data_IF_209571281693
#
_entry.id   IF_209571281693
#
_cell.length_a   1.000
_cell.length_b   1.000
_cell.length_c   1.000
_cell.angle_alpha   90.00
_cell.angle_beta   90.00
_cell.angle_gamma   90.00
#
_symmetry.space_group_name_H-M   'P 1'
#
loop_
_entity.id
_entity.type
_entity.pdbx_description
1 polymer ?
#
# COMPACT_ATOMS: atom_id res chain seq x y z
N UNK A 1 12.70 27.86 -9.31
CA UNK A 1 12.20 27.05 -10.74
C UNK A 1 11.86 25.58 -10.31
N UNK A 2 10.42 25.36 -10.52
CA UNK A 2 10.07 24.54 -10.91
C UNK A 2 9.89 23.60 -12.00
N UNK A 3 10.97 22.22 -11.99
CA UNK A 3 10.73 21.75 -13.08
C UNK A 3 9.74 20.81 -13.57
N UNK A 4 9.54 21.42 -14.89
CA UNK A 4 8.96 20.74 -15.69
C UNK A 4 8.60 18.76 -15.50
N UNK A 5 7.15 18.68 -14.97
CA UNK A 5 7.20 17.33 -15.03
C UNK A 5 7.63 16.65 -13.92
N UNK A 6 8.32 17.70 -12.71
CA UNK A 6 8.50 17.23 -11.36
C UNK A 6 6.90 16.30 -10.43
N UNK A 7 6.05 16.32 -11.10
CA UNK A 7 4.72 16.05 -10.72
C UNK A 7 4.53 14.43 -11.09
N UNK A 8 5.04 13.92 -12.09
CA UNK A 8 4.86 12.90 -12.60
C UNK A 8 4.89 11.52 -12.15
N UNK A 9 5.78 11.44 -11.36
CA UNK A 9 6.13 9.99 -10.04
C UNK A 9 4.71 10.35 -9.38
N UNK A 10 4.43 11.55 -9.11
CA UNK A 10 3.59 11.41 -7.53
C UNK A 10 2.06 11.03 -8.48
N UNK A 11 2.15 11.37 -9.84
CA UNK A 11 0.59 11.30 -10.21
C UNK A 11 0.21 9.83 -10.98
N UNK A 12 1.70 9.48 -11.14
CA UNK A 12 1.61 7.99 -11.72
C UNK A 12 1.45 6.87 -10.33
N UNK A 13 1.72 7.38 -9.11
CA UNK A 13 1.62 6.78 -7.95
C UNK A 13 0.32 6.35 -7.53
N UNK A 14 -0.92 7.89 -7.46
CA UNK A 14 -1.87 8.04 -7.22
C UNK A 14 -2.76 7.42 -8.03
N UNK A 15 -2.60 7.51 -9.38
CA UNK A 15 -2.93 6.38 -10.38
C UNK A 15 -3.07 5.34 -10.66
N UNK A 16 -1.74 4.61 -10.01
CA UNK A 16 -2.04 3.16 -9.29
C UNK A 16 -3.10 2.60 -8.68
N UNK A 17 -2.90 3.79 -7.65
CA UNK A 17 -4.06 3.35 -5.67
C UNK A 17 -5.12 3.72 -6.67
N UNK A 18 -5.79 4.62 -7.12
CA UNK A 18 -7.05 4.81 -8.19
C UNK A 18 -7.44 3.60 -9.01
N UNK A 19 -6.33 2.70 -9.84
CA UNK A 19 -6.33 2.15 -10.39
C UNK A 19 -7.05 0.42 -9.48
N UNK A 20 -6.61 0.05 -8.49
CA UNK A 20 -6.72 -0.75 -7.16
C UNK A 20 -8.06 -0.60 -6.61
N UNK A 21 -8.29 0.50 -6.42
CA UNK A 21 -9.23 1.20 -5.19
C UNK A 21 -10.54 1.32 -6.25
N UNK A 22 -11.70 0.61 -6.75
CA UNK A 22 -12.70 1.03 -7.05
C UNK A 22 -13.16 2.26 -6.81
N UNK A 23 -13.96 3.75 -8.52
CA UNK A 23 -14.08 4.69 -7.88
C UNK A 23 -14.36 5.20 -6.36
N UNK A 24 -13.92 5.88 -6.16
CA UNK A 24 -13.57 5.98 -4.22
C UNK A 24 -15.18 7.27 -3.84
N UNK A 25 -16.20 6.53 -4.42
CA UNK A 25 -17.53 7.72 -3.37
C UNK A 25 -17.44 7.46 -2.26
N UNK A 26 -16.60 8.71 -1.39
CA UNK A 26 -16.87 8.62 -0.13
C UNK A 26 -15.74 8.99 0.84
N UNK A 27 -14.61 9.24 0.09
CA UNK A 27 -13.64 9.42 0.82
C UNK A 27 -13.37 11.10 0.63
N UNK A 28 -14.22 11.65 1.44
CA UNK A 28 -14.12 13.18 1.78
C UNK A 28 -13.10 13.95 2.64
N UNK A 29 -12.79 13.32 3.52
CA UNK A 29 -11.47 13.98 4.47
C UNK A 29 -9.97 13.25 4.72
N UNK A 30 -9.08 14.18 4.16
CA UNK A 30 -7.56 13.93 4.25
C UNK A 30 -7.44 12.82 5.12
N UNK A 31 -8.12 12.66 6.33
CA UNK A 31 -7.45 11.77 7.23
C UNK A 31 -7.79 10.31 6.86
N UNK A 32 -8.60 10.04 6.33
CA UNK A 32 -9.26 8.82 5.52
C UNK A 32 -8.91 8.30 4.26
N UNK A 33 -8.29 9.08 3.88
CA UNK A 33 -7.37 9.07 2.26
C UNK A 33 -6.27 8.81 2.64
N UNK A 34 -5.46 9.49 3.75
CA UNK A 34 -4.28 8.60 4.48
C UNK A 34 -3.88 7.62 4.86
N UNK A 35 -5.23 7.39 6.11
CA UNK A 35 -5.26 5.55 6.33
C UNK A 35 -4.98 4.58 5.18
N UNK A 36 -5.96 4.85 4.21
CA UNK A 36 -6.48 4.16 3.38
C UNK A 36 -5.24 3.84 2.14
N UNK A 37 -4.54 4.74 1.60
CA UNK A 37 -3.16 4.84 1.32
C UNK A 37 -2.11 4.49 2.23
N UNK A 38 -1.80 4.76 3.72
CA UNK A 38 -0.87 3.87 4.14
C UNK A 38 -1.36 2.03 4.21
N UNK A 39 -2.43 2.23 4.21
CA UNK A 39 -2.79 0.26 4.56
C UNK A 39 -2.74 -0.31 3.10
N UNK A 40 -2.84 0.69 2.10
CA UNK A 40 -2.62 0.09 0.75
C UNK A 40 -1.07 -0.55 0.67
N UNK A 41 0.00 0.70 0.83
CA UNK A 41 1.73 0.88 0.78
C UNK A 41 1.72 -0.46 1.99
N UNK A 42 1.22 -0.55 3.01
CA UNK A 42 1.62 -1.54 3.41
C UNK A 42 1.37 -3.14 3.08
N UNK A 43 0.53 -3.60 2.82
CA UNK A 43 0.07 -4.61 1.99
C UNK A 43 1.13 -5.05 0.69
N UNK A 44 1.28 -3.91 -0.38
CA UNK A 44 2.04 -4.10 -0.68
C UNK A 44 3.31 -4.41 -0.64
N UNK A 45 4.01 -3.55 0.60
CA UNK A 45 5.26 -4.12 0.92
C UNK A 45 5.75 -5.29 1.71
N UNK A 46 4.48 -5.61 2.08
CA UNK A 46 4.39 -7.13 2.90
C UNK A 46 4.61 -7.90 1.83
N UNK A 47 3.88 -8.38 0.31
CA UNK A 47 3.93 -8.55 -0.83
C UNK A 47 5.24 -8.19 -1.49
N UNK A 48 6.11 -7.66 -1.95
CA UNK A 48 7.55 -7.33 -2.13
C UNK A 48 8.00 -7.73 -1.18
N UNK A 49 7.94 -8.18 -0.16
CA UNK A 49 9.34 -8.64 0.97
C UNK A 49 9.66 -7.68 1.57
N UNK A 50 9.42 -6.31 1.75
CA UNK A 50 9.77 -5.05 1.78
C UNK A 50 10.48 -5.03 3.50
N UNK A 51 9.57 -5.98 4.45
CA UNK A 51 9.84 -6.13 5.72
C UNK A 51 10.27 -7.73 5.94
N UNK A 52 10.74 -7.96 7.02
CA UNK A 52 11.66 -9.03 7.69
C UNK A 52 10.27 -10.04 7.78
N UNK A 53 9.09 -10.21 8.29
CA UNK A 53 7.86 -10.84 8.67
C UNK A 53 7.54 -11.67 7.58
N UNK A 54 7.10 -13.13 7.73
CA UNK A 54 7.16 -13.77 7.08
C UNK A 54 7.80 -13.85 5.75
N UNK A 55 9.57 -13.68 6.23
CA UNK A 55 10.61 -13.47 5.18
C UNK A 55 10.88 -14.47 4.25
N UNK A 56 10.79 -15.54 5.19
CA UNK A 56 10.98 -16.72 4.95
C UNK A 56 10.01 -17.42 3.83
N UNK A 57 8.68 -17.07 3.43
CA UNK A 57 7.91 -17.42 2.96
C UNK A 57 7.51 -17.19 1.31
N UNK A 58 7.64 -17.62 0.30
CA UNK A 58 7.05 -17.54 -0.47
C UNK A 58 6.08 -16.41 -1.34
N UNK A 59 6.71 -15.16 -1.72
CA UNK A 59 5.86 -14.41 -2.31
C UNK A 59 4.17 -14.49 -2.51
N UNK A 60 3.77 -15.61 -2.96
CA UNK A 60 2.39 -16.03 -3.04
C UNK A 60 1.85 -16.52 -1.76
N UNK A 61 2.66 -16.59 -0.62
CA UNK A 61 2.05 -16.90 0.74
C UNK A 61 2.20 -15.65 1.82
N UNK A 62 3.43 -15.10 1.36
CA UNK A 62 3.80 -14.09 2.17
C UNK A 62 3.04 -13.06 2.87
N UNK A 63 2.00 -12.75 2.16
CA UNK A 63 0.41 -11.83 2.84
C UNK A 63 -0.57 -12.81 4.10
N UNK A 64 -0.43 -13.57 3.06
CA UNK A 64 -1.45 -14.66 4.54
C UNK A 64 -0.08 -15.25 5.62
N UNK A 65 0.47 -15.42 5.53
CA UNK A 65 1.63 -15.98 6.77
C UNK A 65 1.79 -14.91 7.54
N UNK A 66 2.30 -13.23 7.19
CA UNK A 66 2.38 -11.95 8.05
C UNK A 66 0.78 -11.96 8.81
N UNK A 67 -0.32 -12.15 7.95
CA UNK A 67 -1.62 -11.99 8.84
C UNK A 67 -1.76 -12.73 9.91
N UNK A 68 -1.27 -14.34 9.66
CA UNK A 68 -1.10 -15.38 10.54
C UNK A 68 -0.52 -14.57 11.76
N UNK A 69 0.84 -14.46 11.53
CA UNK A 69 1.75 -13.80 12.28
C UNK A 69 1.61 -12.65 13.23
N UNK A 70 0.78 -11.75 12.56
CA UNK A 70 0.47 -10.08 13.55
C UNK A 70 -0.66 -10.77 14.42
N UNK A 71 -1.53 -11.83 14.01
CA UNK A 71 -2.63 -11.73 14.66
C UNK A 71 -2.05 -13.31 16.40
N UNK A 72 -0.63 -13.33 16.29
CA UNK A 72 -0.64 -13.56 17.18
C UNK A 72 0.25 -12.62 17.95
N UNK A 73 0.81 -11.54 17.31
CA UNK A 73 1.56 -10.71 18.14
C UNK A 73 0.70 -9.36 18.91
N UNK A 74 -0.62 -9.32 18.92
CA UNK A 74 -1.53 -8.26 19.10
C UNK A 74 -2.34 -9.37 20.17
#
# INVERSE_FOLDING_TARGET
VTQQYANNPVEADDGRLKARLRPMRGIKRFRSARILTAGHAFVQNLRRGHYEIAGDQAAGHRLRATFEELTLAI
#
